data_IF_468538571179
#
_entry.id   IF_468538571179
#
_cell.length_a   1.000
_cell.length_b   1.000
_cell.length_c   1.000
_cell.angle_alpha   90.00
_cell.angle_beta   90.00
_cell.angle_gamma   90.00
#
_symmetry.space_group_name_H-M   'P 1'
#
loop_
_entity.id
_entity.type
_entity.pdbx_description
1 polymer ?
#
# COMPACT_ATOMS: atom_id res chain seq x y z
N UNK A 1 -24.11 6.09 7.79
CA UNK A 1 -24.20 5.91 6.34
C UNK A 1 -25.28 4.54 6.50
N UNK A 2 -26.54 5.16 6.17
CA UNK A 2 -27.74 4.24 5.64
C UNK A 2 -27.30 3.12 4.58
N UNK A 3 -27.96 2.20 5.33
CA UNK A 3 -27.88 0.39 4.53
C UNK A 3 -26.15 -0.01 3.92
N UNK A 4 -25.37 0.35 4.76
CA UNK A 4 -24.04 -0.37 3.93
C UNK A 4 -23.84 -0.99 5.03
N UNK A 5 -23.55 -2.37 4.44
CA UNK A 5 -23.16 -3.85 5.09
C UNK A 5 -21.78 -4.13 4.16
N UNK A 6 -20.89 -5.01 4.69
CA UNK A 6 -19.44 -5.33 4.53
C UNK A 6 -19.89 -6.00 3.42
N UNK A 7 -20.78 -6.90 3.05
CA UNK A 7 -21.39 -7.10 1.22
C UNK A 7 -21.93 -6.72 0.36
N UNK A 8 -21.73 -5.07 0.85
CA UNK A 8 -23.51 -4.18 -0.30
C UNK A 8 -22.65 -4.50 -1.45
N UNK A 9 -21.41 -4.19 -1.85
CA UNK A 9 -20.64 -4.42 -2.78
C UNK A 9 -20.84 -5.37 -4.40
N UNK A 10 -21.41 -6.46 -3.79
CA UNK A 10 -21.94 -7.55 -4.33
C UNK A 10 -23.22 -7.14 -5.06
N UNK A 11 -24.07 -6.51 -4.45
CA UNK A 11 -25.55 -5.52 -5.37
C UNK A 11 -24.55 -4.68 -6.57
N UNK A 12 -23.30 -4.14 -6.61
CA UNK A 12 -22.85 -3.41 -8.07
C UNK A 12 -22.01 -3.95 -8.85
N UNK A 13 -22.07 -3.67 -10.29
CA UNK A 13 -21.12 -4.18 -11.26
C UNK A 13 -19.50 -4.33 -10.79
N UNK A 14 -18.47 -5.40 -10.56
CA UNK A 14 -17.40 -5.46 -10.66
C UNK A 14 -16.39 -5.79 -11.66
N UNK A 15 -14.93 -5.12 -11.25
CA UNK A 15 -14.06 -5.68 -12.54
C UNK A 15 -12.96 -6.18 -11.78
N UNK A 16 -12.16 -7.11 -12.61
CA UNK A 16 -11.05 -7.86 -12.32
C UNK A 16 -11.34 -8.75 -11.33
N UNK A 17 -12.19 -9.14 -10.77
CA UNK A 17 -12.38 -10.51 -10.05
C UNK A 17 -12.86 -10.87 -10.91
N UNK A 18 -11.71 -12.52 -11.13
CA UNK A 18 -12.02 -13.80 -11.55
C UNK A 18 -12.97 -14.64 -11.15
N UNK A 19 -13.76 -15.83 -12.17
CA UNK A 19 -14.38 -16.40 -11.97
C UNK A 19 -13.68 -17.73 -11.34
N UNK A 20 -14.16 -18.10 -10.31
CA UNK A 20 -13.10 -19.89 -9.83
C UNK A 20 -14.25 -20.89 -10.46
N UNK A 21 -13.49 -21.54 -11.00
CA UNK A 21 -14.23 -23.37 -11.14
C UNK A 21 -15.12 -24.17 -9.96
N UNK A 22 -14.13 -24.07 -8.86
CA UNK A 22 -14.77 -24.59 -7.27
C UNK A 22 -14.82 -23.58 -6.30
N UNK A 23 -16.52 -22.80 -6.33
CA UNK A 23 -17.03 -21.76 -5.57
C UNK A 23 -16.68 -22.27 -4.07
N UNK A 24 -16.97 -23.88 -3.83
CA UNK A 24 -16.91 -24.35 -2.50
C UNK A 24 -16.11 -24.44 -2.35
N UNK A 25 -14.64 -23.92 -2.84
CA UNK A 25 -13.12 -24.18 -2.03
C UNK A 25 -12.80 -22.81 -1.94
N UNK A 26 -13.58 -21.99 -2.78
CA UNK A 26 -13.14 -20.73 -2.48
C UNK A 26 -13.63 -20.19 -1.29
N UNK A 27 -15.44 -21.02 -1.22
CA UNK A 27 -15.87 -19.99 0.25
C UNK A 27 -15.66 -20.84 1.40
N UNK A 28 -15.00 -22.06 1.09
CA UNK A 28 -13.68 -22.47 2.34
C UNK A 28 -12.45 -21.67 2.54
N UNK A 29 -11.68 -21.21 1.59
CA UNK A 29 -11.07 -20.24 1.79
C UNK A 29 -10.81 -19.02 1.88
N UNK A 30 -12.35 -18.50 2.04
CA UNK A 30 -12.63 -17.00 2.24
C UNK A 30 -13.09 -17.27 3.91
N UNK A 31 -13.73 -18.32 4.05
CA UNK A 31 -14.13 -18.34 5.51
C UNK A 31 -12.82 -18.90 6.55
N UNK A 32 -11.58 -19.63 5.98
CA UNK A 32 -10.54 -19.39 6.37
C UNK A 32 -9.93 -18.17 7.32
N UNK A 33 -10.00 -17.29 5.84
CA UNK A 33 -9.60 -15.99 6.02
C UNK A 33 -10.50 -14.92 6.98
N UNK A 34 -11.94 -15.37 7.21
CA UNK A 34 -12.41 -14.81 8.33
C UNK A 34 -12.21 -15.01 9.16
N UNK A 35 -11.63 -16.22 9.45
CA UNK A 35 -11.41 -16.45 11.08
C UNK A 35 -9.79 -16.76 11.00
N UNK A 36 -9.25 -16.20 10.80
CA UNK A 36 -7.59 -15.99 10.78
C UNK A 36 -7.63 -14.65 11.37
N UNK A 37 -6.13 -14.74 12.23
CA UNK A 37 -6.12 -13.29 12.55
C UNK A 37 -5.87 -12.46 11.53
N UNK A 38 -6.13 -10.55 12.11
CA UNK A 38 -6.17 -9.61 11.36
C UNK A 38 -4.99 -9.31 10.95
N UNK A 39 -3.81 -9.23 9.51
CA UNK A 39 -2.94 -8.47 9.44
C UNK A 39 -2.34 -7.30 10.40
N UNK A 40 -3.92 -6.32 10.28
CA UNK A 40 -3.44 -5.03 10.76
C UNK A 40 -4.54 -4.83 12.04
N UNK A 41 -4.69 -3.57 12.62
CA UNK A 41 -5.89 -3.17 13.24
C UNK A 41 -6.33 -1.85 12.88
N UNK A 42 -7.45 -1.71 14.16
CA UNK A 42 -7.91 -0.36 13.48
C UNK A 42 -7.11 1.14 14.40
N UNK A 43 -6.29 0.73 15.59
CA UNK A 43 -6.04 1.51 15.97
C UNK A 43 -5.19 2.31 15.09
N UNK A 44 -4.09 1.14 14.60
CA UNK A 44 -2.97 1.44 13.54
C UNK A 44 -3.62 2.31 12.18
N UNK A 45 -4.86 1.74 11.76
CA UNK A 45 -5.79 2.58 10.38
C UNK A 45 -5.80 4.67 11.04
N UNK A 46 -6.27 4.60 12.48
CA UNK A 46 -6.52 5.18 12.69
C UNK A 46 -5.18 6.53 13.05
N UNK A 47 -4.09 6.10 13.08
CA UNK A 47 -2.92 6.56 13.25
C UNK A 47 -2.45 7.02 12.17
N UNK A 48 -2.70 6.28 11.04
CA UNK A 48 -1.60 6.37 10.07
C UNK A 48 -2.86 7.41 9.04
N UNK A 49 -4.28 7.79 9.51
CA UNK A 49 -5.29 8.80 9.69
C UNK A 49 -4.89 10.00 9.80
N UNK A 50 -4.60 10.40 11.23
CA UNK A 50 -3.43 10.85 12.06
C UNK A 50 -2.62 12.13 11.11
N UNK A 51 -1.60 10.92 10.71
CA UNK A 51 -0.56 11.01 9.90
C UNK A 51 -0.35 12.17 8.73
N UNK A 52 -1.50 11.29 8.06
CA UNK A 52 -2.47 11.99 7.04
C UNK A 52 -2.66 13.24 6.92
N UNK A 53 -3.80 13.91 7.70
CA UNK A 53 -4.01 14.81 8.13
C UNK A 53 -3.34 15.77 8.52
N UNK A 54 -2.21 15.34 9.09
CA UNK A 54 -0.78 16.69 8.79
C UNK A 54 -0.10 16.62 8.07
N UNK A 55 0.13 15.30 6.76
CA UNK A 55 0.11 15.85 5.30
C UNK A 55 -0.49 16.97 4.86
N UNK A 56 -2.13 16.66 4.80
CA UNK A 56 -3.17 17.60 4.57
C UNK A 56 -2.72 19.11 4.80
N UNK A 57 -2.55 19.49 6.32
CA UNK A 57 -1.91 20.50 6.55
C UNK A 57 -0.63 21.20 6.54
N UNK A 58 -0.09 20.47 5.58
CA UNK A 58 1.56 20.34 5.17
C UNK A 58 2.39 20.54 6.20
N UNK A 59 2.47 19.77 7.24
CA UNK A 59 3.16 19.49 8.30
C UNK A 59 3.66 18.41 8.52
N UNK A 60 3.56 16.84 7.34
CA UNK A 60 4.54 16.04 6.71
C UNK A 60 4.30 16.31 5.63
N UNK A 61 5.04 14.82 5.11
CA UNK A 61 5.16 14.28 3.74
C UNK A 61 4.79 13.34 3.73
N UNK A 62 4.25 12.71 2.67
CA UNK A 62 3.66 11.12 2.31
C UNK A 62 4.73 10.84 1.44
N UNK A 63 5.80 9.53 1.44
CA UNK A 63 6.45 8.82 0.58
C UNK A 63 5.38 7.61 1.00
N UNK A 64 5.02 6.84 -0.44
CA UNK A 64 4.43 6.17 -1.04
C UNK A 64 5.26 4.89 -1.73
N UNK A 65 5.96 4.27 -1.39
CA UNK A 65 6.82 2.97 -2.24
C UNK A 65 6.79 1.56 -2.53
N UNK A 66 7.28 0.97 -3.28
CA UNK A 66 7.42 -0.55 -3.47
C UNK A 66 6.70 -1.34 -5.07
N UNK A 67 6.09 -2.40 -4.55
CA UNK A 67 6.23 -3.53 -5.65
C UNK A 67 5.13 -2.87 -6.64
N UNK A 68 5.13 -3.42 -7.81
CA UNK A 68 3.95 -3.14 -8.28
C UNK A 68 2.80 -3.98 -8.13
N UNK A 69 3.57 -5.39 -8.19
CA UNK A 69 2.91 -6.54 -7.48
C UNK A 69 3.45 -7.81 -7.21
N UNK A 70 3.53 -8.00 -5.49
CA UNK A 70 4.35 -8.84 -5.49
C UNK A 70 4.40 -10.21 -6.19
N UNK A 71 5.10 -10.84 -5.86
CA UNK A 71 5.59 -12.09 -6.63
C UNK A 71 5.48 -12.89 -5.00
N UNK A 72 4.93 -14.68 -5.58
CA UNK A 72 5.19 -15.44 -4.47
C UNK A 72 6.93 -15.97 -4.51
N UNK A 73 7.12 -15.85 -5.40
CA UNK A 73 8.67 -16.09 -5.55
C UNK A 73 9.69 -15.20 -5.28
N UNK A 74 9.64 -14.19 -5.10
CA UNK A 74 10.31 -12.97 -4.39
C UNK A 74 10.32 -13.33 -2.81
N UNK A 75 9.20 -13.77 -2.34
CA UNK A 75 9.17 -13.76 -1.08
C UNK A 75 10.61 -14.64 -0.37
N UNK A 76 11.20 -13.61 0.24
CA UNK A 76 12.24 -13.72 1.07
C UNK A 76 12.71 -12.55 1.55
N UNK A 77 13.48 -12.90 2.89
CA UNK A 77 13.63 -11.89 3.89
C UNK A 77 14.70 -10.41 3.38
N UNK A 78 15.19 -11.09 3.00
CA UNK A 78 16.61 -10.06 2.26
C UNK A 78 15.43 -8.86 1.16
N UNK A 79 14.58 -9.67 0.34
CA UNK A 79 14.10 -8.45 -0.66
C UNK A 79 13.27 -8.06 0.78
N UNK A 80 12.43 -8.39 1.44
CA UNK A 80 11.22 -7.43 2.73
C UNK A 80 12.35 -6.34 3.25
N UNK A 81 13.57 -6.68 3.66
CA UNK A 81 14.68 -5.95 4.09
C UNK A 81 15.35 -5.12 3.26
N UNK A 82 15.69 -5.03 2.29
CA UNK A 82 16.07 -4.02 1.11
C UNK A 82 14.75 -3.23 0.81
N UNK A 83 13.38 -3.57 0.70
CA UNK A 83 12.30 -2.75 0.01
C UNK A 83 12.35 -1.56 1.65
N UNK A 84 12.40 -2.08 2.72
CA UNK A 84 12.04 -1.37 3.51
C UNK A 84 13.20 -0.50 3.59
N UNK A 85 14.53 -0.87 3.99
CA UNK A 85 15.86 0.12 3.86
C UNK A 85 15.53 1.13 2.77
N UNK A 86 15.21 0.99 1.89
CA UNK A 86 15.43 1.96 0.48
C UNK A 86 14.39 3.24 0.98
N UNK A 87 12.67 2.69 1.25
CA UNK A 87 12.11 3.99 1.96
C UNK A 87 12.28 4.61 3.26
N UNK A 88 13.39 3.99 3.75
CA UNK A 88 14.06 4.61 4.70
C UNK A 88 14.93 5.70 4.36
N UNK A 89 15.78 5.12 3.40
CA UNK A 89 17.26 5.73 2.99
C UNK A 89 16.01 6.92 2.37
N UNK A 90 14.96 6.98 1.87
CA UNK A 90 14.68 7.87 0.51
C UNK A 90 13.93 9.32 1.82
N UNK A 91 13.03 8.43 3.45
CA UNK A 91 12.54 9.37 3.82
C UNK A 91 14.16 9.96 4.58
N UNK A 92 14.84 9.70 4.85
CA UNK A 92 15.77 10.38 5.51
C UNK A 92 16.04 11.73 4.97
N UNK A 93 16.71 11.10 3.61
CA UNK A 93 16.64 12.49 2.52
C UNK A 93 15.97 13.35 2.24
N UNK A 94 14.07 12.66 2.21
CA UNK A 94 13.27 13.89 1.95
C UNK A 94 13.01 14.89 3.05
N UNK A 95 12.97 14.12 4.37
CA UNK A 95 13.44 14.71 5.86
C UNK A 95 14.27 15.47 5.96
N UNK A 96 15.40 15.48 5.97
CA UNK A 96 16.15 16.48 5.70
C UNK A 96 16.29 17.85 4.75
N UNK A 97 15.83 17.32 3.36
CA UNK A 97 15.34 18.48 2.38
C UNK A 97 14.29 19.41 2.66
N UNK A 98 13.23 18.69 2.74
CA UNK A 98 12.03 19.55 3.59
C UNK A 98 11.50 19.98 4.54
N UNK A 99 12.81 19.63 5.48
CA UNK A 99 12.60 19.68 6.88
C UNK A 99 11.13 19.25 7.45
N UNK A 100 10.44 18.25 6.77
CA UNK A 100 9.26 17.96 7.63
C UNK A 100 9.79 16.27 7.49
N UNK A 101 8.72 15.73 8.49
CA UNK A 101 8.63 14.49 9.17
C UNK A 101 7.59 13.88 7.70
N UNK A 102 8.27 12.19 7.81
CA UNK A 102 8.22 11.93 6.52
C UNK A 102 7.19 10.59 6.57
N UNK A 103 5.79 10.75 6.59
CA UNK A 103 4.85 9.30 6.37
C UNK A 103 5.05 8.47 5.85
N UNK A 104 5.78 6.86 6.13
CA UNK A 104 6.22 5.96 5.37
C UNK A 104 5.08 5.24 5.15
N UNK A 105 4.63 4.36 3.96
CA UNK A 105 3.56 3.87 3.20
C UNK A 105 4.50 2.46 2.35
N UNK A 106 4.51 1.74 2.44
CA UNK A 106 4.81 0.59 2.06
C UNK A 106 4.16 -0.07 0.94
N UNK A 107 4.33 0.00 -0.37
CA UNK A 107 3.20 -1.18 -1.36
C UNK A 107 4.10 -2.41 -1.01
N UNK A 108 3.67 -2.75 0.21
CA UNK A 108 4.24 -4.62 -0.11
C UNK A 108 3.10 -5.07 1.69
N UNK A 109 3.54 -6.65 1.23
CA UNK A 109 2.34 -6.89 2.23
C UNK A 109 1.16 -7.09 2.25
N UNK A 110 0.61 -7.51 0.69
CA UNK A 110 -0.11 -7.74 -0.02
C UNK A 110 -0.57 -7.28 -1.71
N UNK A 111 0.01 -6.58 -1.66
CA UNK A 111 -0.17 -6.41 -3.24
C UNK A 111 0.15 -6.99 -4.58
N UNK A 112 -0.35 -8.11 -4.07
CA UNK A 112 0.20 -9.22 -5.29
C UNK A 112 -1.16 -9.47 -6.13
N UNK A 113 -2.48 -8.88 -6.57
CA UNK A 113 -3.04 -8.21 -7.56
C UNK A 113 -3.02 -7.77 -8.36
N UNK A 114 -2.74 -7.74 -9.88
CA UNK A 114 -2.51 -6.91 -10.98
C UNK A 114 -3.90 -6.72 -11.60
N UNK A 115 -4.01 -5.41 -11.53
CA UNK A 115 -5.10 -5.68 -13.00
C UNK A 115 -4.86 -5.18 -14.40
N UNK A 116 -5.26 -5.78 -15.09
CA UNK A 116 -5.01 -6.13 -16.52
C UNK A 116 -6.15 -5.22 -17.57
N UNK A 117 -5.38 -4.69 -18.68
CA UNK A 117 -6.16 -4.18 -19.34
C UNK A 117 -6.89 -5.23 -21.06
N UNK A 118 -6.10 -6.14 -20.78
CA UNK A 118 -6.85 -7.62 -21.52
C UNK A 118 -7.35 -8.72 -20.80
N UNK A 119 -8.29 -9.46 -20.78
CA UNK A 119 -8.74 -10.52 -20.39
C UNK A 119 -8.03 -11.69 -20.77
N UNK A 120 -7.24 -11.76 -21.79
CA UNK A 120 -6.19 -13.08 -22.25
C UNK A 120 -5.18 -12.10 -22.70
N UNK A 121 -4.06 -13.05 -23.02
CA UNK A 121 -2.59 -12.55 -23.41
C UNK A 121 -2.19 -13.42 -24.12
N UNK A 122 -1.53 -13.36 -25.50
CA UNK A 122 -0.96 -14.24 -26.74
C UNK A 122 0.53 -14.56 -26.10
N UNK A 123 1.00 -15.44 -26.76
CA UNK A 123 2.48 -15.70 -26.56
C UNK A 123 2.73 -17.14 -27.52
N UNK A 124 3.56 -17.47 -28.04
CA UNK A 124 4.01 -18.56 -29.06
C UNK A 124 2.50 -18.71 -29.66
N UNK A 125 1.45 -18.15 -30.33
CA UNK A 125 0.36 -18.81 -31.03
C UNK A 125 -0.45 -19.16 -30.21
N UNK A 126 -0.54 -19.26 -29.17
CA UNK A 126 -1.26 -19.52 -27.96
C UNK A 126 -1.98 -18.33 -27.23
N UNK A 127 -3.26 -18.58 -26.88
CA UNK A 127 -4.28 -17.21 -26.19
C UNK A 127 -4.40 -18.24 -24.88
N UNK A 128 -4.44 -17.40 -23.88
CA UNK A 128 -4.43 -17.94 -22.45
C UNK A 128 -5.12 -16.92 -21.50
N UNK A 129 -5.60 -16.77 -20.20
CA UNK A 129 -6.15 -16.21 -19.36
C UNK A 129 -4.93 -14.83 -19.33
N UNK A 130 -5.37 -13.82 -19.14
CA UNK A 130 -4.57 -12.63 -18.58
C UNK A 130 -3.86 -13.19 -17.02
N UNK A 131 -2.26 -12.93 -16.26
CA UNK A 131 -1.60 -13.17 -14.97
C UNK A 131 -2.81 -11.62 -14.43
N UNK A 132 -3.09 -12.25 -13.41
CA UNK A 132 -3.88 -11.38 -13.06
C UNK A 132 -3.41 -10.90 -11.21
N UNK A 133 -1.96 -11.80 -11.25
CA UNK A 133 -0.98 -11.88 -9.74
C UNK A 133 -1.34 -12.97 -9.21
N UNK A 134 -0.71 -13.06 -8.21
CA UNK A 134 -0.11 -14.56 -7.48
C UNK A 134 -0.81 -14.60 -6.46
N UNK A 135 -2.01 -13.72 -6.08
CA UNK A 135 -2.77 -14.45 -5.10
C UNK A 135 -4.10 -15.25 -6.01
N UNK A 136 -4.12 -15.01 -7.16
CA UNK A 136 -5.01 -15.42 -8.04
C UNK A 136 -4.91 -16.37 -9.28
N UNK A 137 -3.51 -16.24 -9.81
CA UNK A 137 -3.37 -17.97 -10.70
C UNK A 137 -1.73 -17.06 -10.95
N UNK A 138 -0.67 -17.68 -11.67
CA UNK A 138 0.77 -17.82 -11.78
C UNK A 138 0.81 -17.53 -12.96
N UNK A 139 1.96 -16.66 -12.84
CA UNK A 139 2.69 -16.01 -13.91
C UNK A 139 3.32 -17.18 -15.11
N UNK A 140 3.57 -18.27 -15.15
CA UNK A 140 4.02 -19.20 -16.05
C UNK A 140 2.98 -19.53 -17.13
N UNK A 141 3.17 -19.56 -18.51
CA UNK A 141 2.35 -19.32 -19.37
C UNK A 141 1.66 -20.55 -20.00
N UNK A 142 1.00 -21.30 -19.13
CA UNK A 142 0.16 -22.66 -19.48
C UNK A 142 -1.27 -22.50 -18.89
N UNK A 143 -2.25 -23.33 -19.13
CA UNK A 143 -3.53 -23.48 -18.74
C UNK A 143 -3.39 -23.99 -17.85
N UNK A 144 -2.36 -24.57 -17.04
CA UNK A 144 -2.90 -25.05 -15.61
C UNK A 144 -2.21 -23.42 -14.77
N UNK A 145 -1.55 -22.92 -15.02
CA UNK A 145 -0.75 -21.38 -14.33
C UNK A 145 -1.89 -20.68 -14.37
N UNK A 146 -2.35 -20.31 -15.38
CA UNK A 146 -3.36 -19.52 -15.80
C UNK A 146 -4.77 -19.44 -14.81
N UNK A 147 -5.37 -20.68 -14.66
CA UNK A 147 -6.26 -21.12 -13.76
C UNK A 147 -6.40 -20.16 -12.73
N UNK A 148 -7.58 -19.53 -12.06
CA UNK A 148 -7.70 -19.31 -10.95
C UNK A 148 -7.91 -20.20 -9.79
N UNK A 149 -6.97 -20.13 -8.70
CA UNK A 149 -6.90 -21.31 -8.02
C UNK A 149 -7.16 -20.04 -6.33
N UNK A 150 -8.20 -20.75 -5.68
CA UNK A 150 -8.49 -19.75 -4.52
C UNK A 150 -7.25 -19.84 -3.37
N UNK A 151 -7.10 -21.43 -3.14
CA UNK A 151 -5.35 -21.04 -2.63
C UNK A 151 -4.66 -20.32 -2.35
N UNK A 152 -4.29 -19.93 -3.39
CA UNK A 152 -3.59 -18.16 -3.70
C UNK A 152 -3.83 -17.38 -2.66
N UNK A 153 -5.07 -16.94 -2.05
CA UNK A 153 -5.69 -16.18 -1.42
C UNK A 153 -5.18 -16.57 0.16
N UNK A 154 -5.35 -17.40 0.41
CA UNK A 154 -4.86 -17.55 1.68
C UNK A 154 -3.02 -17.96 1.84
N UNK A 155 -2.59 -18.61 0.62
CA UNK A 155 -0.75 -17.96 0.96
C UNK A 155 -0.66 -16.66 0.20
N UNK A 156 -1.42 -15.77 -0.24
CA UNK A 156 -0.99 -14.53 0.25
C UNK A 156 -0.86 -14.05 1.30
N UNK A 157 -2.18 -14.21 2.20
CA UNK A 157 -1.96 -13.89 3.27
C UNK A 157 -0.99 -14.25 3.96
N UNK A 158 -0.62 -15.29 4.33
CA UNK A 158 0.38 -15.98 5.24
C UNK A 158 2.06 -15.46 5.16
N UNK A 159 1.81 -14.75 3.55
CA UNK A 159 3.45 -14.33 3.22
C UNK A 159 3.56 -12.60 3.53
N UNK A 160 1.91 -12.08 3.51
CA UNK A 160 1.94 -10.65 3.82
C UNK A 160 2.32 -10.81 5.76
N UNK A 161 1.57 -11.69 6.29
CA UNK A 161 1.20 -11.90 7.68
C UNK A 161 3.13 -11.69 8.20
N UNK A 162 3.62 -12.63 7.36
CA UNK A 162 5.14 -13.13 7.90
C UNK A 162 6.23 -12.13 7.63
N UNK A 163 5.89 -11.34 6.06
CA UNK A 163 6.38 -9.89 5.85
C UNK A 163 5.84 -9.21 7.11
N UNK A 164 4.56 -8.51 7.44
CA UNK A 164 4.50 -7.92 8.29
C UNK A 164 4.80 -7.82 9.56
N UNK A 165 5.02 -9.11 10.32
CA UNK A 165 6.24 -9.24 11.40
C UNK A 165 7.48 -8.92 11.60
N UNK A 166 8.04 -9.28 10.24
CA UNK A 166 9.48 -8.94 9.36
C UNK A 166 9.40 -7.09 10.21
N UNK A 167 8.70 -6.58 9.16
CA UNK A 167 8.53 -4.89 9.06
C UNK A 167 8.17 -4.35 10.14
N UNK A 168 7.68 -4.83 11.07
CA UNK A 168 7.38 -4.14 12.84
C UNK A 168 8.73 -4.83 13.73
N UNK A 169 9.44 -5.89 13.83
CA UNK A 169 10.40 -5.98 14.37
C UNK A 169 11.73 -5.15 13.43
N UNK A 170 12.05 -4.57 12.26
CA UNK A 170 12.32 -3.74 11.61
C UNK A 170 12.49 -2.44 12.37
N UNK A 171 11.20 -2.03 12.18
CA UNK A 171 10.22 -0.95 12.72
C UNK A 171 10.86 -0.53 14.12
N UNK A 172 10.64 -1.72 15.41
CA UNK A 172 10.93 -1.03 16.45
C UNK A 172 12.26 -2.14 17.14
N UNK A 173 13.26 -2.85 16.44
CA UNK A 173 13.95 -3.48 17.29
C UNK A 173 15.25 -3.24 16.90
N UNK A 174 15.62 -1.79 16.99
CA UNK A 174 16.62 -0.81 16.23
C UNK A 174 17.47 -0.91 15.21
N UNK A 175 16.52 -1.50 13.97
CA UNK A 175 17.08 -1.58 12.58
C UNK A 175 17.09 0.05 12.04
N UNK A 176 16.13 0.50 12.54
CA UNK A 176 15.72 1.85 11.79
C UNK A 176 16.65 2.43 12.31
N UNK A 177 17.72 2.33 13.16
CA UNK A 177 18.09 3.42 14.03
C UNK A 177 18.72 4.86 13.00
N UNK A 178 18.44 5.73 12.48
CA UNK A 178 18.90 6.75 12.25
C UNK A 178 20.46 7.24 11.47
N UNK A 179 21.28 6.64 12.61
CA UNK A 179 22.40 6.69 11.98
C UNK A 179 23.09 5.59 10.89
N UNK A 180 22.32 4.34 11.47
CA UNK A 180 22.66 3.19 10.79
C UNK A 180 21.69 3.40 9.28
N UNK A 181 20.71 3.85 9.24
CA UNK A 181 19.72 4.54 7.59
C UNK A 181 21.20 5.63 7.37
N UNK A 182 21.57 6.70 7.74
CA UNK A 182 22.86 7.39 7.48
C UNK A 182 24.15 6.43 6.56
N UNK A 183 24.52 5.48 7.52
CA UNK A 183 25.65 4.88 7.07
C UNK A 183 24.99 3.19 5.32
N UNK A 184 23.85 3.14 5.64
CA UNK A 184 23.30 2.44 4.34
C UNK A 184 23.61 3.68 3.29
N UNK A 185 22.66 4.83 3.18
CA UNK A 185 23.16 5.74 2.24
C UNK A 185 24.95 5.95 2.11
N UNK A 186 26.03 6.24 2.70
CA UNK A 186 27.39 6.46 2.29
C UNK A 186 27.58 5.21 1.63
N UNK A 187 27.34 3.72 2.35
CA UNK A 187 27.35 2.75 1.53
C UNK A 187 27.31 2.97 -0.59
N UNK A 188 25.91 3.36 -0.78
CA UNK A 188 25.63 3.39 -1.95
C UNK A 188 25.90 4.46 -2.75
N UNK A 189 26.52 5.28 -1.94
CA UNK A 189 27.14 6.45 -3.03
C UNK A 189 28.21 6.23 -4.03
N UNK A 190 29.16 5.18 -3.31
CA UNK A 190 30.55 4.96 -3.67
C UNK A 190 30.61 4.38 -5.29
N UNK A 191 29.65 4.29 -5.69
CA UNK A 191 29.32 3.88 -6.58
C UNK A 191 28.22 4.49 -7.91
N UNK A 192 28.21 5.77 -7.33
CA UNK A 192 26.52 6.21 -8.07
C UNK A 192 27.64 7.50 -8.86
N UNK A 193 27.16 7.31 -10.69
CA UNK A 193 27.84 8.76 -11.06
C UNK A 193 27.22 10.17 -10.61
N UNK A 194 26.45 9.84 -9.36
CA UNK A 194 25.65 10.94 -9.03
C UNK A 194 26.33 11.46 -7.17
N UNK A 195 27.41 10.37 -7.20
CA UNK A 195 27.81 10.65 -5.95
C UNK A 195 28.84 11.82 -5.06
N UNK A 196 28.95 12.66 -5.63
CA UNK A 196 29.60 13.96 -5.59
C UNK A 196 28.54 14.86 -4.99
N UNK A 197 27.18 14.67 -5.18
CA UNK A 197 25.85 15.49 -4.87
C UNK A 197 25.49 14.99 -3.51
N UNK A 198 25.57 13.83 -3.79
CA UNK A 198 25.31 12.98 -2.37
C UNK A 198 26.02 13.10 -1.62
N UNK A 199 26.98 12.94 -1.35
CA UNK A 199 28.38 13.41 -0.59
C UNK A 199 28.22 14.69 -0.38
N UNK A 200 27.41 15.73 -0.54
CA UNK A 200 27.72 17.10 -0.17
C UNK A 200 26.33 16.84 1.14
N UNK A 201 25.32 16.42 0.73
CA UNK A 201 24.19 16.10 1.13
C UNK A 201 24.43 15.25 2.65
N UNK A 202 24.96 13.65 2.41
CA UNK A 202 25.12 13.29 3.79
C UNK A 202 25.93 13.97 4.20
N UNK A 203 27.23 14.61 4.05
CA UNK A 203 28.43 15.41 5.29
C UNK A 203 27.55 16.06 6.15
N UNK A 204 26.65 17.07 5.70
CA UNK A 204 25.36 17.45 6.31
C UNK A 204 24.41 16.94 7.22
N UNK A 205 23.79 16.24 6.89
CA UNK A 205 23.26 14.90 7.15
C UNK A 205 24.02 14.23 8.70
N UNK A 206 25.25 14.10 8.44
CA UNK A 206 26.24 13.67 9.34
C UNK A 206 26.14 14.70 10.25
N UNK A 207 26.44 15.90 10.14
CA UNK A 207 26.91 17.05 11.07
C UNK A 207 25.39 17.56 11.46
N UNK A 208 24.30 17.39 11.28
CA UNK A 208 22.75 17.39 11.90
C UNK A 208 23.11 16.36 12.88
N UNK A 209 23.05 15.12 12.73
CA UNK A 209 23.15 14.09 13.80
C UNK A 209 24.30 14.03 14.93
N UNK A 210 25.81 14.99 14.46
CA UNK A 210 26.48 15.09 15.24
C UNK A 210 25.85 16.09 16.34
N UNK A 211 25.40 17.30 15.91
CA UNK A 211 25.25 18.47 16.63
C UNK A 211 23.46 17.92 17.53
N UNK A 212 23.01 16.76 17.31
CA UNK A 212 22.11 16.30 17.93
C UNK A 212 22.58 15.42 18.94
N UNK A 213 23.92 14.70 18.49
CA UNK A 213 24.37 13.81 19.68
C UNK A 213 25.17 14.81 20.38
N UNK A 214 25.81 15.99 20.70
CA UNK A 214 26.18 16.35 21.20
C UNK A 214 25.44 17.32 22.08
N UNK A 215 24.04 17.64 21.78
CA UNK A 215 23.47 18.19 22.56
C UNK A 215 22.53 17.03 23.59
N UNK A 216 22.98 15.66 23.80
CA UNK A 216 22.24 14.78 24.22
C UNK A 216 21.14 13.89 24.13
N UNK A 217 20.28 14.16 22.75
CA UNK A 217 19.44 13.53 21.67
C UNK A 217 19.97 12.34 21.11
N UNK A 218 20.12 11.37 21.91
CA UNK A 218 21.01 9.91 21.08
C UNK A 218 19.61 8.89 21.26
N UNK A 219 20.07 8.09 20.58
CA UNK A 219 18.96 6.75 20.85
C UNK A 219 18.77 6.46 21.99
N UNK A 220 19.80 5.98 22.84
CA UNK A 220 19.60 5.51 23.98
C UNK A 220 18.22 6.39 24.84
N UNK A 221 18.44 7.72 25.01
CA UNK A 221 17.78 9.06 25.48
C UNK A 221 16.27 8.98 24.60
N UNK A 222 15.72 9.13 23.19
CA UNK A 222 14.92 9.04 22.62
C UNK A 222 14.70 8.41 21.46
N UNK A 223 13.94 7.73 21.75
CA UNK A 223 13.32 6.35 20.80
C UNK A 223 12.44 6.60 19.92
N UNK A 224 12.33 7.68 19.08
CA UNK A 224 11.74 8.36 17.75
C UNK A 224 12.87 7.74 17.12
N UNK A 225 14.35 8.45 17.45
CA UNK A 225 15.53 7.74 16.72
C UNK A 225 15.96 6.60 16.27
N UNK A 226 15.37 5.91 16.86
CA UNK A 226 15.45 4.16 16.72
C UNK A 226 14.38 3.47 16.19
N UNK A 227 13.44 4.08 16.24
CA UNK A 227 11.64 3.58 15.89
C UNK A 227 11.32 4.06 14.56
N UNK A 228 10.58 3.67 13.88
CA UNK A 228 9.76 4.64 12.74
C UNK A 228 8.23 3.51 12.48
N UNK A 229 7.29 4.72 12.32
CA UNK A 229 6.03 3.99 11.87
C UNK A 229 6.42 3.50 10.57
N UNK A 230 5.68 2.50 10.22
CA UNK A 230 6.15 1.99 8.47
C UNK A 230 4.71 1.05 8.11
N UNK A 231 3.92 1.76 7.33
CA UNK A 231 2.73 1.30 6.86
C UNK A 231 2.39 0.39 5.72
N UNK A 232 1.56 -0.27 5.59
CA UNK A 232 1.45 -1.19 4.71
C UNK A 232 0.35 -0.62 3.20
N UNK A 233 0.27 -0.97 2.17
CA UNK A 233 -0.64 -0.77 1.35
C UNK A 233 -0.53 -1.63 0.18
N UNK A 234 -2.05 -1.87 -0.49
CA UNK A 234 -2.06 -2.20 -1.83
C UNK A 234 -3.48 -1.76 -2.42
N UNK A 235 -3.75 -2.29 -3.78
CA UNK A 235 -4.71 -2.00 -4.07
C UNK A 235 -5.79 -3.21 -3.58
N UNK A 236 -7.27 -2.54 -3.41
CA UNK A 236 -8.37 -3.52 -3.06
C UNK A 236 -9.00 -3.95 -4.12
N UNK A 237 -8.70 -4.53 -4.76
CA UNK A 237 -9.16 -5.51 -6.03
C UNK A 237 -9.90 -6.59 -6.08
N UNK A 238 -9.30 -7.48 -5.25
CA UNK A 238 -10.19 -8.82 -4.84
C UNK A 238 -11.30 -8.62 -3.77
N UNK A 239 -12.02 -7.83 -3.98
CA UNK A 239 -13.00 -7.76 -2.99
C UNK A 239 -13.43 -9.19 -1.92
N UNK A 240 -13.70 -10.34 -2.49
CA UNK A 240 -14.04 -11.56 -1.79
C UNK A 240 -13.19 -11.38 -1.05
N UNK A 241 -11.86 -10.89 -0.79
CA UNK A 241 -10.74 -11.04 -0.24
C UNK A 241 -10.57 -10.18 0.92
N UNK A 242 -11.15 -8.90 0.32
CA UNK A 242 -10.91 -7.74 1.10
C UNK A 242 -12.00 -7.77 2.13
N UNK A 243 -13.34 -8.28 1.54
CA UNK A 243 -14.88 -8.95 2.46
C UNK A 243 -14.31 -9.50 3.72
N UNK A 244 -13.36 -10.62 3.41
CA UNK A 244 -13.28 -11.79 4.27
C UNK A 244 -11.83 -11.16 5.34
N UNK A 245 -11.48 -9.93 4.86
CA UNK A 245 -10.69 -9.40 6.16
C UNK A 245 -10.69 -8.12 6.48
N UNK A 246 -12.30 -7.75 6.45
CA UNK A 246 -12.34 -6.90 6.94
C UNK A 246 -13.14 -6.70 8.13
N UNK A 247 -13.31 -6.08 9.34
CA UNK A 247 -13.05 -6.27 10.98
C UNK A 247 -14.27 -5.54 11.11
N UNK A 248 -14.97 -5.66 12.10
CA UNK A 248 -15.78 -4.80 13.23
C UNK A 248 -15.09 -4.29 14.04
N UNK A 249 -14.39 -2.90 14.74
CA UNK A 249 -13.73 -2.55 15.67
C UNK A 249 -14.53 -2.62 16.95
N UNK A 250 -14.11 -3.23 17.82
CA UNK A 250 -14.90 -3.68 19.27
C UNK A 250 -15.12 -2.53 19.86
N UNK A 251 -14.29 -1.66 19.64
CA UNK A 251 -14.59 -0.20 20.31
C UNK A 251 -15.17 1.07 20.02
N UNK A 252 -15.40 1.15 18.27
CA UNK A 252 -15.98 1.97 18.27
C UNK A 252 -17.25 1.64 16.97
N UNK A 253 -17.13 0.04 16.89
CA UNK A 253 -18.46 -0.59 15.88
C UNK A 253 -18.14 -0.22 14.40
N UNK A 254 -17.37 0.72 14.20
CA UNK A 254 -17.18 0.76 12.83
C UNK A 254 -16.23 -0.40 11.99
N UNK A 255 -15.92 -0.17 10.72
CA UNK A 255 -15.57 -1.33 9.54
C UNK A 255 -13.97 -1.11 9.21
N UNK A 256 -13.17 -1.81 10.15
CA UNK A 256 -11.52 -1.48 9.14
C UNK A 256 -11.64 -2.53 8.56
N UNK A 257 -11.11 -2.48 7.21
CA UNK A 257 -10.82 -3.54 6.36
C UNK A 257 -8.71 -3.90 6.82
N UNK A 258 -8.97 -5.07 7.57
CA UNK A 258 -7.50 -5.56 8.21
C UNK A 258 -6.61 -6.28 7.05
N UNK A 259 -6.46 -6.20 6.01
CA UNK A 259 -5.62 -6.25 4.92
C UNK A 259 -4.64 -5.78 4.86
N UNK A 260 -4.63 -4.35 4.86
CA UNK A 260 -3.49 -3.29 4.90
C UNK A 260 -3.91 -1.82 6.01
N UNK A 261 -3.18 -0.90 6.13
CA UNK A 261 -3.47 0.09 6.98
C UNK A 261 -4.04 1.21 6.13
N UNK A 262 -3.88 0.93 4.43
CA UNK A 262 -4.27 1.86 3.66
C UNK A 262 -4.76 1.12 2.22
N UNK A 263 -5.61 1.07 1.85
CA UNK A 263 -6.17 0.52 0.35
C UNK A 263 -6.39 1.66 -0.72
N UNK A 264 -6.34 1.18 -1.88
CA UNK A 264 -6.75 2.43 -2.87
C UNK A 264 -7.48 1.50 -3.78
N UNK A 265 -8.21 2.26 -4.70
CA UNK A 265 -8.87 2.02 -5.40
C UNK A 265 -8.41 2.80 -6.79
N UNK A 266 -8.22 1.37 -7.51
CA UNK A 266 -7.30 1.41 -9.48
C UNK A 266 -8.45 1.92 -9.99
N UNK A 267 -7.35 2.75 -10.78
CA UNK A 267 -8.08 3.34 -12.09
C UNK A 267 -8.69 2.97 -12.73
N UNK A 268 -9.12 1.39 -12.87
CA UNK A 268 -10.25 0.80 -13.87
C UNK A 268 -11.32 0.04 -13.08
N UNK A 269 -11.37 0.62 -11.66
CA UNK A 269 -12.31 0.14 -10.76
C UNK A 269 -13.05 1.40 -10.03
N UNK A 270 -12.72 2.62 -10.49
CA UNK A 270 -13.10 3.72 -9.60
C UNK A 270 -14.44 4.39 -10.24
N UNK A 271 -15.32 3.86 -10.95
CA UNK A 271 -16.63 3.43 -11.55
C UNK A 271 -17.66 3.99 -10.17
N UNK A 272 -18.27 5.43 -10.42
CA UNK A 272 -19.02 5.74 -9.32
C UNK A 272 -20.07 4.98 -8.34
N UNK A 273 -21.07 3.91 -9.43
CA UNK A 273 -21.78 3.09 -9.74
C UNK A 273 -21.27 1.10 -9.17
N UNK A 274 -19.48 1.47 -9.13
CA UNK A 274 -18.82 0.18 -8.98
C UNK A 274 -18.59 -0.20 -7.84
N UNK A 275 -18.50 -2.02 -7.45
CA UNK A 275 -18.49 -2.42 -6.43
C UNK A 275 -17.20 -1.88 -5.36
N UNK A 276 -15.92 -2.03 -6.02
CA UNK A 276 -15.07 -1.38 -5.29
C UNK A 276 -15.09 0.14 -4.70
N UNK A 277 -16.12 1.20 -5.43
CA UNK A 277 -16.28 2.43 -4.76
C UNK A 277 -16.99 1.89 -3.14
N UNK A 278 -18.40 1.06 -4.26
CA UNK A 278 -19.09 0.67 -2.43
C UNK A 278 -18.72 0.22 -1.67
N UNK A 279 -17.60 -0.74 -1.43
CA UNK A 279 -16.37 -1.50 -0.61
C UNK A 279 -16.00 -0.34 0.09
N UNK A 280 -15.38 0.48 -0.24
CA UNK A 280 -14.63 1.46 0.30
C UNK A 280 -15.66 2.59 0.87
N UNK A 281 -16.60 2.89 0.40
CA UNK A 281 -17.23 3.89 1.19
C UNK A 281 -17.99 3.63 2.54
N UNK A 282 -17.52 2.15 3.23
CA UNK A 282 -18.14 1.71 3.88
C UNK A 282 -16.72 1.33 5.44
N UNK A 283 -15.54 1.19 4.80
CA UNK A 283 -14.70 0.94 5.75
C UNK A 283 -13.64 2.63 6.20
N UNK A 284 -13.13 2.34 7.50
CA UNK A 284 -12.75 3.68 7.73
C UNK A 284 -11.25 3.97 7.53
N UNK A 285 -10.64 2.93 7.26
CA UNK A 285 -9.42 3.26 6.51
C UNK A 285 -9.01 4.12 5.82
N UNK A 286 -7.67 4.91 5.89
CA UNK A 286 -7.69 6.06 4.47
C UNK A 286 -7.54 5.06 3.26
N UNK A 287 -7.84 6.21 2.47
CA UNK A 287 -8.26 5.51 1.29
C UNK A 287 -7.60 5.93 -0.05
N UNK A 288 -6.68 5.58 -0.71
CA UNK A 288 -6.56 5.89 -2.03
C UNK A 288 -7.26 5.77 -3.38
N UNK A 289 -7.26 6.70 -3.88
CA UNK A 289 -7.82 6.76 -5.31
C UNK A 289 -7.28 7.47 -6.18
N UNK A 290 -6.85 5.98 -7.42
CA UNK A 290 -6.12 6.51 -8.40
C UNK A 290 -6.76 7.51 -9.60
N UNK A 291 -6.17 8.41 -10.43
CA UNK A 291 -6.74 8.92 -10.81
C UNK A 291 -5.47 9.06 -12.50
N UNK A 292 -6.01 8.74 -13.75
CA UNK A 292 -5.12 8.71 -15.24
C UNK A 292 -5.74 9.62 -15.71
N UNK A 293 -5.32 9.80 -17.11
CA UNK A 293 -5.68 10.80 -17.90
C UNK A 293 -7.00 10.48 -18.73
N UNK A 294 -7.94 9.62 -18.36
CA UNK A 294 -9.19 9.20 -18.19
C UNK A 294 -10.60 10.01 -16.85
N UNK A 295 -9.64 10.63 -16.57
CA UNK A 295 -10.56 10.58 -14.63
C UNK A 295 -10.98 11.85 -15.21
N UNK A 296 -11.85 12.32 -14.49
CA UNK A 296 -12.76 13.91 -14.78
C UNK A 296 -12.75 14.19 -13.45
N UNK A 297 -12.54 15.34 -13.49
CA UNK A 297 -12.80 16.19 -11.95
C UNK A 297 -14.02 16.02 -10.67
N UNK A 298 -15.52 15.93 -11.94
CA UNK A 298 -16.55 16.11 -11.16
C UNK A 298 -16.84 14.67 -10.94
N UNK A 299 -16.35 13.30 -11.31
CA UNK A 299 -16.44 11.90 -11.25
C UNK A 299 -15.75 11.96 -9.74
N UNK A 300 -14.08 12.54 -9.93
CA UNK A 300 -13.55 11.88 -8.54
C UNK A 300 -14.13 12.89 -7.38
N UNK A 301 -14.51 14.15 -7.60
CA UNK A 301 -15.32 14.72 -6.46
C UNK A 301 -16.32 13.79 -5.76
N UNK A 302 -17.46 13.38 -6.52
CA UNK A 302 -18.56 12.83 -6.47
C UNK A 302 -17.76 11.79 -5.41
N UNK A 303 -16.85 10.77 -5.73
CA UNK A 303 -16.44 9.69 -5.27
C UNK A 303 -15.86 9.91 -3.73
N UNK A 304 -15.55 11.21 -3.90
CA UNK A 304 -14.39 11.96 -2.73
C UNK A 304 -15.49 12.11 -1.80
N UNK A 305 -16.76 12.74 -1.73
CA UNK A 305 -18.16 12.84 -0.73
C UNK A 305 -18.38 11.73 -0.65
N UNK A 306 -18.84 10.32 -1.50
CA UNK A 306 -19.27 9.24 -1.25
C UNK A 306 -18.72 8.42 -0.32
N UNK A 307 -16.96 8.83 -0.26
CA UNK A 307 -15.77 7.85 0.55
C UNK A 307 -16.28 8.98 2.05
N UNK A 308 -15.71 9.73 1.63
CA UNK A 308 -15.82 10.76 3.48
C UNK A 308 -16.57 11.89 3.29
N UNK A 309 -17.61 11.97 3.46
CA UNK A 309 -19.03 12.36 3.62
C UNK A 309 -19.28 13.35 4.58
N UNK A 310 -18.36 12.56 5.58
CA UNK A 310 -17.71 14.22 6.81
C UNK A 310 -16.45 14.60 6.87
N UNK A 311 -16.05 14.94 5.61
CA UNK A 311 -14.76 15.68 4.84
C UNK A 311 -13.52 15.05 6.02
N UNK A 312 -13.06 14.44 6.67
CA UNK A 312 -12.16 14.07 7.58
C UNK A 312 -11.07 14.24 6.86
N UNK A 313 -10.08 15.13 7.29
CA UNK A 313 -8.60 15.07 6.88
C UNK A 313 -7.64 13.69 7.08
N UNK A 314 -7.30 13.68 5.99
CA UNK A 314 -6.29 12.13 6.54
C UNK A 314 -7.28 10.87 5.68
N UNK A 315 -8.70 11.27 5.23
CA UNK A 315 -9.50 10.06 4.66
C UNK A 315 -9.31 9.68 3.69
N UNK A 316 -8.58 10.60 2.78
CA UNK A 316 -8.49 10.32 1.12
C UNK A 316 -7.32 11.40 0.52
N UNK A 317 -6.83 9.61 -0.32
CA UNK A 317 -5.36 10.17 -0.85
C UNK A 317 -5.45 10.32 -2.57
N UNK A 318 -5.43 11.44 -3.24
CA UNK A 318 -5.60 10.78 -4.87
C UNK A 318 -3.86 10.54 -5.13
N UNK A 319 -4.11 9.87 -6.24
CA UNK A 319 -2.95 9.15 -6.79
C UNK A 319 -2.70 9.41 -8.11
N UNK A 320 -2.27 10.63 -8.34
CA UNK A 320 -2.16 11.15 -10.13
C UNK A 320 -1.22 9.93 -10.55
N UNK A 321 -1.81 9.64 -11.50
CA UNK A 321 -0.85 8.48 -12.41
C UNK A 321 -0.94 8.72 -13.93
N UNK A 322 -0.58 9.95 -14.11
CA UNK A 322 -0.54 10.79 -16.12
C UNK A 322 0.58 9.70 -16.53
N UNK A 323 2.19 9.87 -16.20
CA UNK A 323 2.90 9.26 -16.78
C UNK A 323 3.97 10.73 -16.97
N UNK A 324 5.48 10.83 -17.18
CA UNK A 324 6.10 12.18 -17.63
C UNK A 324 5.66 12.80 -18.90
N UNK A 325 4.85 11.84 -20.04
CA UNK A 325 4.24 12.55 -21.22
C UNK A 325 3.13 12.87 -21.18
N UNK A 326 2.11 12.86 -20.38
CA UNK A 326 0.91 12.93 -20.22
C UNK A 326 0.35 14.30 -18.93
N UNK A 327 1.17 13.96 -17.91
CA UNK A 327 0.99 14.75 -16.61
C UNK A 327 0.64 16.18 -16.55
N UNK A 328 1.38 16.70 -18.05
CA UNK A 328 1.28 18.40 -17.91
C UNK A 328 -0.30 19.06 -18.96
N UNK A 329 -0.60 17.96 -19.69
CA UNK A 329 -1.67 17.96 -20.21
C UNK A 329 -3.03 17.94 -19.30
N UNK A 330 -2.61 16.53 -18.51
CA UNK A 330 -4.16 15.97 -18.01
C UNK A 330 -3.95 16.18 -16.62
N UNK A 331 -2.88 16.76 -15.58
CA UNK A 331 -3.20 17.40 -14.38
C UNK A 331 -3.90 18.00 -14.28
N UNK A 332 -3.33 19.57 -14.67
CA UNK A 332 -4.23 20.59 -14.42
C UNK A 332 -5.96 20.99 -14.52
N UNK A 333 -6.03 19.69 -15.40
CA UNK A 333 -8.19 19.28 -15.52
C UNK A 333 -8.62 18.63 -14.45
N UNK A 334 -7.68 17.98 -13.67
CA UNK A 334 -8.43 17.14 -12.56
C UNK A 334 -8.76 17.86 -11.13
#
# INVERSE_FOLDING_TARGET
>A
MKNWKINSWRKYPVKHIPSYDDEKELNMVLNKLKSSPPLVFAGETRHLKDQLAEVVDGKAFLLQGGDCAESFAEFHPDNIRDTFKVILQMSLVLTYSASLPVVKLGRIAGQFSKPRSAPTEKQGGKELPSYLGDNINSIEFNEKARRPDPKRLFRAYSQSAATLNLLRAFSHGGFADLKKVHLWNLGYIKNSPQAKKFKELEDKIADALGFMAACGITPEFNRRLYTVNFWTSHEALHLPYEESMTRTDSTTGEYHNTSAHFVWIGDRTRQLDGGHVEFCRGIENPIGIKCGPTSKADEIAKICELINPKNEKGKITLISRFGHDKVEKFLPKL
#
